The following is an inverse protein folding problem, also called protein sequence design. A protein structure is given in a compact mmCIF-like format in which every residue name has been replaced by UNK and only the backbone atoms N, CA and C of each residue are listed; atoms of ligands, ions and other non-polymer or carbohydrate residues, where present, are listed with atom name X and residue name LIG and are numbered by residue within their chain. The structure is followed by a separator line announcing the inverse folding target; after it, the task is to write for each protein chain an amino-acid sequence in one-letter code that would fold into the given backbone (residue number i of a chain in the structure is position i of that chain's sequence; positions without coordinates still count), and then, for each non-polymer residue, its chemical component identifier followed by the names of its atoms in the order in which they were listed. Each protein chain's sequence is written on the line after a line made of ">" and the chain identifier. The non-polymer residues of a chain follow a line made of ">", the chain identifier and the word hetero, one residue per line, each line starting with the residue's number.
data_IF_458880298295
#
_entry.id   IF_458880298295
#
_cell.length_a   1.000
_cell.length_b   1.000
_cell.length_c   1.000
_cell.angle_alpha   90.00
_cell.angle_beta   90.00
_cell.angle_gamma   90.00
#
_symmetry.space_group_name_H-M   'P 1'
#
loop_
_entity.id
_entity.type
_entity.pdbx_description
1 polymer ?
#
# COMPACT_ATOMS: atom_id res chain seq x y z
N UNK A 1 -65.11 -10.46 8.17
CA UNK A 1 -64.70 -8.80 8.25
C UNK A 1 -63.00 -9.32 7.78
N UNK A 2 -63.15 -8.19 6.65
CA UNK A 2 -61.55 -7.96 6.19
C UNK A 2 -60.19 -7.38 7.22
N UNK A 3 -59.43 -8.00 6.81
CA UNK A 3 -58.00 -7.29 7.27
C UNK A 3 -57.16 -8.35 6.14
N UNK A 4 -56.72 -7.62 5.11
CA UNK A 4 -55.45 -8.24 4.65
C UNK A 4 -54.11 -6.94 4.99
N UNK A 5 -53.36 -7.44 5.49
CA UNK A 5 -51.94 -6.94 6.10
C UNK A 5 -50.97 -7.70 4.62
N UNK A 6 -51.02 -6.84 3.95
CA UNK A 6 -50.17 -5.97 3.37
C UNK A 6 -48.51 -5.94 3.24
N UNK A 7 -48.10 -7.30 1.82
CA UNK A 7 -46.19 -7.14 1.82
C UNK A 7 -45.91 -6.15 1.41
N UNK A 8 -44.67 -5.97 2.56
CA UNK A 8 -43.82 -4.72 2.46
C UNK A 8 -42.41 -5.68 1.84
N UNK A 9 -42.94 -5.85 0.70
CA UNK A 9 -41.61 -5.91 -0.45
C UNK A 9 -40.46 -4.55 -0.05
N UNK A 10 -39.39 -4.94 1.00
CA UNK A 10 -38.01 -4.81 1.00
C UNK A 10 -37.50 -4.48 -0.34
N UNK A 11 -37.83 -3.46 -0.93
CA UNK A 11 -36.90 -3.23 -2.27
C UNK A 11 -35.56 -2.38 -1.39
N UNK A 12 -34.59 -3.84 -1.85
CA UNK A 12 -33.09 -3.52 -1.28
C UNK A 12 -32.98 -2.78 -2.83
N UNK A 13 -32.72 -2.00 -2.13
CA UNK A 13 -32.17 -0.31 -3.07
C UNK A 13 -30.77 -0.92 -3.15
N UNK A 14 -30.44 -1.77 -4.45
CA UNK A 14 -29.08 -1.64 -4.56
C UNK A 14 -28.39 -0.25 -5.00
N UNK A 15 -27.91 0.38 -3.67
CA UNK A 15 -27.45 1.93 -4.10
C UNK A 15 -25.99 1.37 -4.83
N UNK A 16 -26.25 2.13 -5.81
CA UNK A 16 -25.15 2.59 -6.78
C UNK A 16 -24.53 3.21 -6.22
N UNK A 17 -23.52 3.19 -5.28
CA UNK A 17 -22.71 3.52 -4.42
C UNK A 17 -21.43 4.72 -5.97
N UNK A 18 -22.14 5.69 -5.58
CA UNK A 18 -21.13 6.62 -7.27
C UNK A 18 -19.74 6.46 -6.05
N UNK A 19 -18.99 6.33 -6.87
CA UNK A 19 -17.36 5.67 -6.44
C UNK A 19 -17.11 7.02 -7.08
N UNK A 20 -16.55 7.99 -5.87
CA UNK A 20 -16.25 8.89 -5.85
C UNK A 20 -14.50 9.20 -5.43
N UNK A 21 -13.86 9.79 -6.79
CA UNK A 21 -12.03 9.62 -6.55
C UNK A 21 -12.01 10.01 -5.26
N UNK A 22 -10.73 9.45 -4.67
CA UNK A 22 -10.64 9.45 -3.00
C UNK A 22 -9.16 9.13 -3.04
N UNK A 23 -8.38 10.27 -2.38
CA UNK A 23 -7.09 10.05 -1.82
C UNK A 23 -6.89 9.15 -0.69
N UNK A 24 -6.08 7.97 -0.77
CA UNK A 24 -6.34 6.92 0.38
C UNK A 24 -4.53 6.39 0.94
N UNK A 25 -4.65 6.51 2.16
CA UNK A 25 -3.10 6.68 2.56
C UNK A 25 -2.87 5.35 3.32
N UNK A 26 -1.55 4.56 3.20
CA UNK A 26 -1.19 3.31 3.62
C UNK A 26 0.11 3.66 4.05
N UNK A 27 0.26 2.68 5.34
CA UNK A 27 1.87 3.02 6.06
C UNK A 27 2.37 1.54 6.27
N UNK A 28 3.49 1.68 6.17
CA UNK A 28 4.10 0.23 6.81
C UNK A 28 5.14 0.76 7.76
N UNK A 29 5.27 0.11 8.81
CA UNK A 29 6.03 0.40 9.72
C UNK A 29 7.43 -0.99 10.47
N UNK A 30 8.50 -0.41 10.30
CA UNK A 30 9.30 -1.49 10.74
C UNK A 30 9.48 -1.62 12.02
N UNK A 31 8.62 -3.49 12.23
CA UNK A 31 8.61 -3.65 14.28
C UNK A 31 10.59 -3.37 14.41
N UNK A 32 10.75 -2.90 15.72
CA UNK A 32 12.44 -2.91 16.19
C UNK A 32 12.73 -4.50 16.06
N UNK A 33 12.63 -5.45 15.71
CA UNK A 33 13.26 -6.46 15.28
C UNK A 33 13.35 -6.96 14.01
N UNK A 34 12.67 -6.02 13.54
CA UNK A 34 12.52 -6.04 11.71
C UNK A 34 11.89 -7.32 11.24
N UNK A 35 10.78 -7.61 11.95
CA UNK A 35 10.08 -8.86 11.50
C UNK A 35 8.39 -8.00 10.37
N UNK A 36 8.06 -6.93 11.08
CA UNK A 36 6.57 -6.10 10.21
C UNK A 36 7.27 -5.25 9.29
N UNK A 37 7.53 -6.06 7.97
CA UNK A 37 8.00 -5.13 7.02
C UNK A 37 7.21 -4.64 5.82
N UNK A 38 5.95 -5.54 6.24
CA UNK A 38 5.18 -5.24 4.59
C UNK A 38 3.41 -4.93 4.99
N UNK A 39 2.57 -4.19 4.45
CA UNK A 39 1.71 -4.11 4.64
C UNK A 39 0.61 -4.20 2.87
N UNK A 40 -0.62 -4.94 3.17
CA UNK A 40 -0.98 -4.80 2.16
C UNK A 40 -2.10 -3.57 1.74
N UNK A 41 -2.47 -3.57 0.72
CA UNK A 41 -3.32 -2.47 -0.42
C UNK A 41 -4.47 -3.25 -1.11
N UNK A 42 -5.74 -2.55 -1.39
CA UNK A 42 -6.23 -3.35 -2.33
C UNK A 42 -7.09 -2.27 -3.49
N UNK A 43 -6.96 -2.25 -4.51
CA UNK A 43 -7.62 -1.28 -5.71
C UNK A 43 -8.51 -2.08 -5.95
N UNK A 44 -10.16 -1.09 -5.20
CA UNK A 44 -11.21 -1.86 -5.54
C UNK A 44 -11.68 -2.44 -7.38
N UNK A 45 -12.53 -3.72 -7.93
CA UNK A 45 -12.74 -3.73 -8.69
C UNK A 45 -13.84 -2.99 -9.54
N UNK A 46 -13.52 -2.56 -10.67
CA UNK A 46 -14.04 -1.59 -11.42
C UNK A 46 -13.26 -0.31 -11.04
N UNK A 47 -12.13 -0.12 -10.65
CA UNK A 47 -11.53 0.88 -9.71
C UNK A 47 -9.97 0.98 -10.42
N UNK A 48 -9.59 2.14 -10.78
CA UNK A 48 -7.99 2.57 -11.00
C UNK A 48 -7.53 2.99 -10.08
N UNK A 49 -5.86 2.83 -9.57
CA UNK A 49 -5.29 3.86 -8.71
C UNK A 49 -4.08 4.51 -9.46
N UNK A 50 -3.47 5.47 -9.06
CA UNK A 50 -2.04 6.08 -9.09
C UNK A 50 -1.72 6.31 -7.90
N UNK A 51 -0.49 6.52 -8.20
CA UNK A 51 0.44 6.44 -6.94
C UNK A 51 0.58 8.07 -6.68
N UNK A 52 0.19 8.69 -5.55
CA UNK A 52 0.63 10.00 -5.73
C UNK A 52 1.87 10.67 -5.03
N UNK A 53 2.32 10.33 -3.94
CA UNK A 53 3.18 10.51 -2.98
C UNK A 53 3.49 8.96 -2.30
N UNK A 54 5.21 9.16 -1.88
CA UNK A 54 5.85 7.81 -1.04
C UNK A 54 6.86 8.87 -0.03
N UNK A 55 6.30 9.23 1.10
CA UNK A 55 7.61 9.41 2.34
C UNK A 55 7.86 8.28 2.61
N UNK A 56 8.99 8.72 3.21
CA UNK A 56 9.98 7.53 3.88
C UNK A 56 10.78 8.09 4.98
N UNK A 57 10.24 7.36 6.13
CA UNK A 57 11.22 8.26 7.65
C UNK A 57 12.10 6.91 7.43
N UNK A 58 13.42 7.47 7.41
CA UNK A 58 14.99 6.39 7.47
C UNK A 58 15.05 5.77 9.22
N UNK A 59 15.90 4.91 8.64
CA UNK A 59 16.41 4.60 9.99
C UNK A 59 17.85 4.18 9.70
N UNK A 60 19.08 4.18 10.28
CA UNK A 60 19.95 3.28 9.97
C UNK A 60 20.86 2.83 10.94
N UNK A 61 19.73 2.17 11.68
CA UNK A 61 20.32 1.36 13.01
C UNK A 61 20.39 0.05 12.40
N UNK A 62 20.70 -1.09 13.08
CA UNK A 62 20.88 -2.38 12.73
C UNK A 62 19.32 -2.43 13.51
N UNK A 63 19.01 -3.96 13.07
CA UNK A 63 17.57 -4.57 13.97
C UNK A 63 17.90 -5.56 14.65
N UNK A 64 19.55 -6.33 15.08
CA UNK A 64 20.23 -6.76 16.13
C UNK A 64 21.82 -6.45 15.54
N UNK A 65 22.10 -6.75 16.81
CA UNK A 65 23.42 -6.24 17.16
C UNK A 65 24.78 -7.57 16.00
N UNK A 66 23.95 -8.63 15.15
CA UNK A 66 24.73 -9.71 14.76
C UNK A 66 24.94 -9.04 13.13
N UNK A 67 24.09 -8.34 12.97
CA UNK A 67 23.72 -7.47 11.51
C UNK A 67 24.55 -5.84 11.30
N UNK A 68 25.03 -5.11 10.22
CA UNK A 68 25.49 -4.59 10.19
C UNK A 68 24.17 -3.52 9.93
N UNK A 69 24.61 -2.02 10.39
CA UNK A 69 23.58 -0.68 10.29
C UNK A 69 23.88 -0.94 8.61
N UNK A 70 22.34 -0.51 7.76
CA UNK A 70 22.10 -0.31 6.57
C UNK A 70 22.94 0.90 6.18
N UNK A 71 23.28 1.03 4.92
CA UNK A 71 23.77 2.04 4.29
C UNK A 71 23.10 2.74 3.67
N UNK A 72 21.60 2.12 3.22
CA UNK A 72 20.58 2.43 2.26
C UNK A 72 19.28 2.05 2.71
N UNK A 73 18.06 2.92 2.97
CA UNK A 73 16.89 2.25 3.06
C UNK A 73 16.28 2.44 2.27
N UNK A 74 14.98 1.48 1.58
CA UNK A 74 14.14 1.43 1.02
C UNK A 74 12.80 1.03 0.67
N UNK A 75 11.63 1.63 -0.10
CA UNK A 75 10.54 1.28 -0.06
C UNK A 75 10.25 0.28 -1.37
N UNK A 76 9.39 -0.57 -1.25
CA UNK A 76 9.02 -1.49 -2.70
C UNK A 76 7.14 -1.07 -2.86
N UNK A 77 6.74 -0.66 -3.93
CA UNK A 77 5.40 -1.44 -4.58
C UNK A 77 5.16 -2.45 -5.54
N UNK A 78 4.39 -3.85 -5.18
CA UNK A 78 4.31 -4.79 -5.85
C UNK A 78 2.62 -5.27 -5.74
N UNK A 79 2.46 -5.53 -7.38
CA UNK A 79 1.68 -6.39 -7.56
C UNK A 79 1.43 -7.58 -6.91
N UNK A 80 0.42 -7.95 -5.80
CA UNK A 80 0.19 -9.41 -5.50
C UNK A 80 -0.47 -10.49 -6.06
N UNK A 81 0.49 -11.68 -6.46
CA UNK A 81 -0.08 -12.25 -7.06
C UNK A 81 -0.82 -13.44 -6.38
N UNK A 82 -1.11 -14.84 -7.21
CA UNK A 82 -2.54 -15.71 -6.70
C UNK A 82 -1.13 -16.72 -6.29
N UNK A 83 -0.80 -16.39 -5.05
CA UNK A 83 -0.01 -17.51 -4.22
C UNK A 83 0.60 -16.53 -2.64
N UNK A 84 0.36 -17.09 -1.71
CA UNK A 84 0.49 -16.46 -0.83
C UNK A 84 2.19 -16.28 -0.64
N UNK A 85 2.66 -14.88 -0.20
CA UNK A 85 3.72 -13.77 -0.23
C UNK A 85 4.43 -13.50 -1.80
N UNK A 86 3.92 -14.58 -3.11
CA UNK A 86 4.28 -14.10 -4.66
C UNK A 86 4.08 -13.06 -4.73
N UNK A 87 5.66 -12.01 -4.85
CA UNK A 87 5.41 -10.60 -5.52
C UNK A 87 6.37 -10.82 -6.79
N UNK A 88 5.31 -10.09 -7.38
CA UNK A 88 6.15 -9.77 -8.65
C UNK A 88 7.39 -8.46 -9.07
N UNK A 89 7.42 -8.30 -10.34
CA UNK A 89 8.53 -7.37 -10.33
C UNK A 89 8.11 -6.28 -9.57
N UNK A 90 8.61 -5.26 -8.94
CA UNK A 90 8.86 -4.04 -8.31
C UNK A 90 7.68 -2.85 -9.39
N UNK A 91 6.72 -2.19 -9.05
CA UNK A 91 6.44 -1.19 -9.59
C UNK A 91 7.08 -0.05 -9.52
N UNK A 92 7.52 0.06 -8.33
CA UNK A 92 8.12 1.21 -8.11
C UNK A 92 8.87 1.04 -6.53
N UNK A 93 10.06 1.49 -6.76
CA UNK A 93 11.08 1.86 -5.65
C UNK A 93 11.93 3.13 -5.32
N UNK A 94 11.37 3.38 -3.90
CA UNK A 94 12.36 4.79 -3.64
C UNK A 94 13.09 4.02 -2.65
N UNK A 95 14.58 4.73 -2.55
CA UNK A 95 15.52 4.56 -1.98
C UNK A 95 16.22 5.69 -1.38
N UNK A 96 16.61 5.76 -0.15
CA UNK A 96 17.37 6.85 0.52
C UNK A 96 18.69 6.35 1.26
N UNK A 97 19.90 6.88 0.45
CA UNK A 97 21.22 6.39 1.29
C UNK A 97 21.12 7.09 2.62
N UNK A 98 22.63 6.84 3.61
CA UNK A 98 22.68 7.37 4.89
C UNK A 98 23.14 9.22 4.36
N UNK A 99 23.54 9.49 2.96
CA UNK A 99 23.74 10.91 3.06
C UNK A 99 22.27 11.52 2.91
N UNK A 100 21.09 11.26 2.76
CA UNK A 100 20.00 11.36 2.17
C UNK A 100 20.12 11.87 1.16
N UNK A 101 20.51 11.24 0.20
CA UNK A 101 19.97 11.39 -1.41
C UNK A 101 18.79 10.02 -1.93
N UNK A 102 18.08 10.77 -2.63
CA UNK A 102 16.80 10.22 -2.99
C UNK A 102 17.37 9.68 -4.52
N UNK A 103 16.82 8.15 -4.61
CA UNK A 103 16.53 7.63 -5.92
C UNK A 103 15.63 7.27 -5.79
N UNK A 104 14.40 7.01 -7.51
CA UNK A 104 13.29 6.48 -7.67
C UNK A 104 13.55 5.40 -9.11
N UNK A 105 12.93 4.19 -8.83
CA UNK A 105 12.94 3.20 -10.38
C UNK A 105 12.51 3.69 -11.61
N UNK A 106 11.17 5.18 -11.20
CA UNK A 106 10.49 5.63 -12.62
C UNK A 106 9.94 7.02 -11.43
N UNK A 107 9.54 8.11 -11.95
CA UNK A 107 8.67 9.18 -11.30
C UNK A 107 7.17 8.10 -10.68
N UNK A 108 6.92 8.61 -9.73
CA UNK A 108 6.09 7.86 -8.81
C UNK A 108 4.66 8.26 -9.34
N UNK A 109 4.06 9.08 -9.79
CA UNK A 109 3.23 9.95 -11.07
C UNK A 109 2.66 8.94 -12.30
N UNK A 110 3.63 8.30 -12.57
CA UNK A 110 4.06 7.68 -13.87
C UNK A 110 3.17 5.98 -13.66
N UNK A 111 3.14 5.35 -12.16
CA UNK A 111 2.81 4.17 -11.86
C UNK A 111 1.43 4.36 -12.06
N UNK A 112 0.46 3.52 -12.51
CA UNK A 112 -0.86 3.42 -12.95
C UNK A 112 -1.35 1.84 -11.66
N UNK A 113 -2.20 1.62 -11.70
CA UNK A 113 -2.92 0.24 -10.82
C UNK A 113 -3.76 0.24 -11.09
N UNK A 114 -4.19 -1.25 -11.52
CA UNK A 114 -5.50 -1.58 -12.16
C UNK A 114 -6.20 -2.18 -10.69
N UNK A 115 -7.43 -2.56 -10.74
CA UNK A 115 -7.74 -3.46 -9.99
C UNK A 115 -7.24 -4.76 -9.36
N UNK A 116 -7.32 -4.59 -7.89
CA UNK A 116 -6.26 -5.94 -7.19
C UNK A 116 -5.21 -5.84 -5.76
N UNK A 117 -4.94 -6.59 -5.82
CA UNK A 117 -4.27 -6.34 -4.42
C UNK A 117 -2.75 -6.48 -4.79
N UNK A 118 -2.12 -4.95 -3.60
CA UNK A 118 -0.75 -4.61 -3.56
C UNK A 118 -0.29 -4.93 -2.20
N UNK A 119 0.98 -5.28 -2.44
CA UNK A 119 2.26 -4.68 -1.22
C UNK A 119 3.03 -3.70 -1.41
N UNK A 120 2.50 -3.12 0.08
CA UNK A 120 3.97 -2.26 0.21
C UNK A 120 5.31 -2.91 1.20
N UNK A 121 6.49 -3.37 0.75
CA UNK A 121 7.66 -3.74 1.60
C UNK A 121 8.80 -2.44 1.68
N UNK A 122 9.04 -2.50 3.01
CA UNK A 122 10.35 -1.93 3.21
C UNK A 122 11.88 -2.66 3.42
N UNK A 123 12.64 -2.29 3.47
CA UNK A 123 13.89 -2.71 3.65
C UNK A 123 14.01 -2.83 5.37
N UNK A 124 14.63 -3.22 6.11
CA UNK A 124 14.99 -4.02 7.20
C UNK A 124 15.95 -2.93 7.88
N UNK A 125 15.22 -1.62 9.02
CA UNK A 125 15.65 -1.06 9.90
C UNK A 125 14.78 -0.77 10.43
N UNK A 126 14.95 -0.89 12.20
CA UNK A 126 14.22 -0.79 12.95
C UNK A 126 13.49 0.56 13.59
N UNK A 127 12.30 0.81 12.90
CA UNK A 127 11.10 2.34 13.00
C UNK A 127 11.07 2.96 11.59
N UNK A 128 11.67 2.10 10.66
CA UNK A 128 12.09 3.06 9.55
C UNK A 128 10.15 2.97 8.84
N UNK A 129 9.88 3.78 8.19
CA UNK A 129 8.54 4.11 8.01
C UNK A 129 7.91 4.63 6.64
N UNK A 130 7.33 3.94 6.37
CA UNK A 130 6.90 4.61 4.52
C UNK A 130 5.39 5.11 4.76
N UNK A 131 5.00 5.94 3.92
CA UNK A 131 3.53 6.24 3.92
C UNK A 131 3.44 6.68 2.33
N UNK A 132 2.22 5.62 1.97
CA UNK A 132 1.85 6.03 0.64
C UNK A 132 0.69 6.56 0.25
N UNK A 133 0.96 7.24 -0.56
CA UNK A 133 -0.83 8.00 -0.93
C UNK A 133 -1.33 7.33 -2.24
N UNK A 134 -2.47 6.71 -2.72
CA UNK A 134 -3.19 6.86 -3.93
C UNK A 134 -4.32 7.29 -4.20
N UNK A 135 -3.95 7.75 -5.30
CA UNK A 135 -5.46 8.27 -5.91
C UNK A 135 -6.18 7.09 -5.94
N UNK A 136 -7.32 6.66 -5.88
CA UNK A 136 -8.16 5.63 -6.03
C UNK A 136 -9.90 6.71 -7.17
N UNK A 137 -9.75 6.26 -8.34
CA UNK A 137 -10.57 6.53 -9.15
C UNK A 137 -12.02 5.60 -9.80
#
# INVERSE_FOLDING_TARGET
>A
MKKIISLFACIVVIGLISVSAQNVKYMVKASNDCTNLTTEFTIPAGQSGKLMSMELTTSFNTCNASQPAPTENYVKVYAKSAGANAKGKALYKKTVDNQGNVTESTPIQDVKLNPGAYIIEVSKAPGLQAELEVHVD
#
